data_IF_062339522294
#
_entry.id   IF_062339522294
#
_cell.length_a   1.000
_cell.length_b   1.000
_cell.length_c   1.000
_cell.angle_alpha   90.00
_cell.angle_beta   90.00
_cell.angle_gamma   90.00
#
_symmetry.space_group_name_H-M   'P 1'
#
loop_
_entity.id
_entity.type
_entity.pdbx_description
1 polymer ?
#
# COMPACT_ATOMS: atom_id res chain seq x y z
N UNK A 1 -7.28 -14.46 23.93
CA UNK A 1 -7.42 -13.20 23.63
C UNK A 1 -7.10 -12.75 21.70
N UNK A 2 -7.96 -11.60 21.93
CA UNK A 2 -8.11 -11.49 20.52
C UNK A 2 -6.88 -10.46 20.47
N UNK A 3 -6.32 -11.18 19.08
CA UNK A 3 -5.41 -10.36 18.79
C UNK A 3 -5.64 -8.87 17.94
N UNK A 4 -5.05 -7.79 18.09
CA UNK A 4 -5.43 -6.49 17.16
C UNK A 4 -5.06 -7.02 15.72
N UNK A 5 -6.49 -6.25 15.10
CA UNK A 5 -6.31 -6.45 13.15
C UNK A 5 -5.22 -6.27 12.97
N UNK A 6 -4.59 -7.06 11.58
CA UNK A 6 -3.45 -6.37 11.20
C UNK A 6 -3.82 -5.97 9.90
N UNK A 7 -3.43 -4.48 9.81
CA UNK A 7 -3.95 -3.88 8.27
C UNK A 7 -3.20 -4.01 7.29
N UNK A 8 -3.94 -4.20 6.21
CA UNK A 8 -2.22 -4.82 4.93
C UNK A 8 -2.92 -4.17 3.88
N UNK A 9 -2.04 -3.13 3.27
CA UNK A 9 -1.78 -2.24 2.02
C UNK A 9 -1.44 -2.60 0.80
N UNK A 10 -2.38 -3.05 -0.30
CA UNK A 10 -1.94 -3.85 -1.41
C UNK A 10 -1.62 -2.39 -2.35
N UNK A 11 -0.63 -2.01 -3.04
CA UNK A 11 -0.03 -1.55 -3.77
C UNK A 11 -0.10 -1.92 -5.65
N UNK A 12 -1.17 -1.71 -6.56
CA UNK A 12 -0.82 -2.61 -7.74
C UNK A 12 0.44 -2.20 -8.61
N UNK A 13 1.10 -2.86 -9.90
CA UNK A 13 2.22 -2.45 -10.14
C UNK A 13 1.69 -1.06 -11.15
N UNK A 14 2.39 -0.48 -11.82
CA UNK A 14 2.72 0.56 -12.68
C UNK A 14 1.50 0.32 -13.91
N UNK A 15 0.75 1.23 -13.88
CA UNK A 15 -0.75 0.94 -14.90
C UNK A 15 -1.63 -0.28 -14.86
N UNK A 16 -1.48 -1.03 -13.47
CA UNK A 16 -2.40 -2.14 -13.05
C UNK A 16 -3.26 -1.30 -12.31
N UNK A 17 -4.72 -1.69 -12.08
CA UNK A 17 -5.79 -1.68 -11.53
C UNK A 17 -5.32 -2.21 -10.09
N UNK A 18 -5.70 -1.78 -8.64
CA UNK A 18 -5.94 -2.41 -7.92
C UNK A 18 -7.16 -4.14 -8.34
N UNK A 19 -7.95 -3.93 -8.95
CA UNK A 19 -8.56 -5.52 -9.58
C UNK A 19 -7.53 -6.45 -9.23
N UNK A 20 -6.71 -6.42 -9.71
CA UNK A 20 -5.40 -7.16 -9.76
C UNK A 20 -5.28 -8.23 -8.56
N UNK A 21 -5.79 -8.00 -7.05
CA UNK A 21 -6.12 -8.45 -6.00
C UNK A 21 -7.37 -8.98 -5.86
N UNK A 22 -8.46 -8.25 -6.42
CA UNK A 22 -9.41 -9.23 -5.93
C UNK A 22 -9.75 -10.66 -5.95
N UNK A 23 -8.82 -11.02 -6.28
CA UNK A 23 -9.09 -12.58 -5.69
C UNK A 23 -8.13 -13.18 -4.15
N UNK A 24 -7.34 -12.21 -3.74
CA UNK A 24 -6.48 -12.10 -2.16
C UNK A 24 -7.49 -12.05 -1.48
N UNK A 25 -7.90 -13.57 -0.54
CA UNK A 25 -8.30 -13.34 0.53
C UNK A 25 -7.39 -13.63 1.66
N UNK A 26 -7.57 -12.80 3.10
CA UNK A 26 -7.57 -12.89 4.14
C UNK A 26 -7.96 -13.35 5.04
N UNK A 27 -7.77 -14.24 6.34
CA UNK A 27 -8.68 -14.38 7.31
C UNK A 27 -9.43 -12.85 7.97
N UNK A 28 -10.89 -12.09 7.74
CA UNK A 28 -11.58 -11.34 8.24
C UNK A 28 -11.13 -11.13 9.49
N UNK A 29 -10.79 -12.08 10.67
CA UNK A 29 -10.81 -11.77 11.72
C UNK A 29 -9.33 -11.71 12.12
N UNK A 30 -8.81 -11.83 11.59
CA UNK A 30 -7.11 -11.44 11.76
C UNK A 30 -6.56 -9.87 11.23
N UNK A 31 -7.52 -10.06 9.51
CA UNK A 31 -6.36 -9.11 8.53
C UNK A 31 -7.71 -8.09 8.46
N UNK A 32 -7.36 -7.00 7.80
CA UNK A 32 -8.30 -5.78 7.10
C UNK A 32 -7.41 -5.42 5.53
N UNK A 33 -8.09 -5.64 4.75
CA UNK A 33 -7.56 -5.15 3.38
C UNK A 33 -7.48 -3.82 2.72
N UNK A 34 -6.36 -2.83 2.61
CA UNK A 34 -7.11 -1.58 2.13
C UNK A 34 -5.92 -1.60 0.65
N UNK A 35 -7.10 -0.83 -0.50
CA UNK A 35 -6.07 -0.99 -1.30
C UNK A 35 -6.10 -0.01 -1.85
N UNK A 36 -4.63 0.16 -2.72
CA UNK A 36 -4.09 1.55 -2.84
C UNK A 36 -4.21 1.62 -4.28
N UNK A 37 -4.58 3.50 -4.78
CA UNK A 37 -4.64 3.02 -5.78
C UNK A 37 -3.35 4.49 -6.16
N UNK A 38 -2.61 4.18 -7.57
CA UNK A 38 -1.83 5.74 -8.18
C UNK A 38 -2.37 7.22 -8.05
N UNK A 39 -1.69 8.31 -7.21
CA UNK A 39 -1.89 9.41 -7.50
C UNK A 39 -1.34 9.51 -9.07
N UNK A 40 -1.90 10.41 -9.70
CA UNK A 40 -1.27 11.18 -10.24
C UNK A 40 0.03 12.09 -10.08
N UNK A 41 1.44 11.55 -10.43
CA UNK A 41 2.44 12.47 -10.11
C UNK A 41 2.82 13.77 -10.49
N UNK A 42 3.39 14.67 -9.40
CA UNK A 42 3.45 16.03 -9.89
C UNK A 42 4.79 16.64 -11.32
N UNK A 43 4.85 16.96 -11.37
CA UNK A 43 5.83 17.03 -12.95
C UNK A 43 7.30 17.37 -12.03
N UNK A 44 8.61 16.56 -12.39
CA UNK A 44 9.85 16.76 -11.65
C UNK A 44 9.47 15.89 -10.26
N UNK A 45 8.77 15.41 -9.64
CA UNK A 45 8.30 14.60 -8.10
C UNK A 45 9.83 13.67 -8.08
N UNK A 46 10.08 13.40 -7.47
CA UNK A 46 11.04 12.62 -6.83
C UNK A 46 10.43 10.96 -6.78
N UNK A 47 10.82 10.15 -6.81
CA UNK A 47 10.58 8.70 -5.79
C UNK A 47 9.95 9.06 -4.37
N UNK A 48 11.20 9.88 -3.65
CA UNK A 48 10.80 10.17 -2.17
C UNK A 48 9.54 10.69 -2.04
N UNK A 49 9.27 11.93 -3.22
CA UNK A 49 8.82 12.71 -2.23
C UNK A 49 7.01 12.09 -2.74
N UNK A 50 7.19 11.63 -3.69
CA UNK A 50 5.87 10.52 -4.12
C UNK A 50 5.40 9.98 -3.08
N UNK A 51 6.41 8.09 -2.70
CA UNK A 51 6.19 7.80 -1.49
C UNK A 51 5.51 8.57 -0.47
N UNK A 52 6.69 9.73 0.06
CA UNK A 52 6.48 10.46 1.42
C UNK A 52 4.66 11.09 0.90
N UNK A 53 3.92 11.31 -0.27
CA UNK A 53 2.78 11.72 -0.82
C UNK A 53 1.95 10.17 -0.73
N UNK A 54 2.18 9.41 -0.80
CA UNK A 54 0.82 8.25 -0.65
C UNK A 54 1.47 7.67 0.63
N UNK A 55 2.12 7.57 1.31
CA UNK A 55 2.16 7.47 2.78
C UNK A 55 0.98 7.98 3.93
N UNK A 56 -0.08 9.48 3.02
CA UNK A 56 -0.86 9.78 3.75
C UNK A 56 -2.28 9.18 3.26
N UNK A 57 -2.40 8.23 2.32
CA UNK A 57 -3.23 7.35 2.32
C UNK A 57 -3.11 6.04 3.44
N UNK A 58 -2.34 6.00 4.62
CA UNK A 58 -1.75 4.97 5.26
C UNK A 58 -2.53 5.62 6.81
N UNK A 59 -3.72 4.88 6.69
CA UNK A 59 -4.77 5.27 7.99
C UNK A 59 -4.47 5.03 9.58
N UNK A 60 -3.66 3.92 9.26
CA UNK A 60 -3.49 2.59 10.56
C UNK A 60 -1.93 1.88 10.77
N UNK A 61 -1.59 2.02 11.95
CA UNK A 61 -0.05 1.99 12.50
C UNK A 61 -0.53 0.68 13.32
N UNK A 62 0.38 -0.21 13.55
CA UNK A 62 1.31 -0.70 12.70
C UNK A 62 0.21 -1.49 11.32
N UNK A 63 1.36 -1.67 10.02
CA UNK A 63 0.60 -1.75 9.32
C UNK A 63 1.80 -3.09 8.22
N UNK A 64 1.10 -3.39 7.67
CA UNK A 64 1.96 -4.88 6.21
C UNK A 64 1.72 -4.00 4.96
N UNK A 65 2.96 -3.60 4.20
CA UNK A 65 2.93 -3.10 2.79
C UNK A 65 3.10 -4.15 2.21
N UNK A 66 2.27 -4.63 0.84
CA UNK A 66 2.63 -5.69 -0.05
C UNK A 66 2.50 -4.42 -1.59
N UNK A 67 3.38 -4.73 -2.39
CA UNK A 67 3.20 -4.09 -3.47
C UNK A 67 4.04 -5.18 -5.02
N UNK A 68 3.00 -5.09 -5.85
CA UNK A 68 3.66 -5.91 -6.99
C UNK A 68 4.37 -5.09 -8.13
N UNK A 69 5.67 -5.70 -8.76
CA UNK A 69 6.52 -5.10 -9.68
C UNK A 69 6.63 -3.70 -9.01
N UNK A 70 6.40 -2.38 -9.67
CA UNK A 70 7.19 -1.41 -9.51
C UNK A 70 6.09 -0.61 -7.86
N UNK A 71 5.02 -1.26 -7.75
CA UNK A 71 4.68 -0.82 -6.63
C UNK A 71 5.08 -1.47 -5.36
N UNK A 72 5.93 -2.48 -5.81
CA UNK A 72 6.68 -3.25 -4.80
C UNK A 72 7.91 -2.27 -4.48
N UNK A 73 8.60 -1.71 -5.33
CA UNK A 73 9.99 -0.32 -5.42
C UNK A 73 8.94 0.52 -4.30
N UNK A 74 7.95 1.01 -4.95
CA UNK A 74 7.12 2.41 -4.19
C UNK A 74 6.81 1.81 -2.14
N UNK A 75 6.18 1.03 -2.14
CA UNK A 75 6.00 0.53 -1.32
C UNK A 75 7.14 0.52 -0.20
N UNK A 76 8.42 -0.38 -0.50
CA UNK A 76 9.54 -0.28 -0.32
C UNK A 76 10.02 1.15 0.34
N UNK A 77 10.35 2.42 -0.47
CA UNK A 77 10.41 3.28 -0.35
C UNK A 77 9.71 4.29 0.80
N UNK A 78 7.94 3.81 0.73
CA UNK A 78 7.39 4.53 1.55
C UNK A 78 7.25 4.12 3.13
N UNK A 79 8.07 2.87 3.17
CA UNK A 79 8.07 2.11 4.69
C UNK A 79 9.61 2.37 5.64
N UNK A 80 10.38 3.73 4.62
CA UNK A 80 11.15 4.62 5.24
C UNK A 80 10.14 5.71 5.76
N UNK A 81 8.97 5.78 5.70
CA UNK A 81 8.18 6.93 6.64
C UNK A 81 6.77 6.91 7.29
N UNK A 82 6.48 5.66 7.33
CA UNK A 82 5.73 4.97 8.33
C UNK A 82 6.47 4.25 9.68
#
# INVERSE_FOLDING_TARGET
MNQPIIHVYLMPGMAASPTIFEHIQLPRDQFQIHLLEWKIPYKSESLQDYAKRMCTEIRSHPCVLIGVSFGGVLVQEMSLFI
#
